data_IF_571416973210
#
_entry.id   IF_571416973210
#
_cell.length_a   1.000
_cell.length_b   1.000
_cell.length_c   1.000
_cell.angle_alpha   90.00
_cell.angle_beta   90.00
_cell.angle_gamma   90.00
#
_symmetry.space_group_name_H-M   'P 1'
#
loop_
_entity.id
_entity.type
_entity.pdbx_description
1 polymer ?
#
# COMPACT_ATOMS: atom_id res chain seq x y z
N UNK A 1 -16.53 -47.19 -26.28
CA UNK A 1 -18.10 -46.08 -26.60
C UNK A 1 -18.68 -45.58 -25.23
N UNK A 2 -18.00 -44.74 -24.71
CA UNK A 2 -18.91 -44.12 -23.61
C UNK A 2 -18.87 -42.51 -23.83
N UNK A 3 -19.67 -42.14 -23.59
CA UNK A 3 -20.29 -40.63 -24.08
C UNK A 3 -20.07 -40.05 -22.81
N UNK A 4 -19.28 -38.83 -22.30
CA UNK A 4 -19.18 -38.24 -21.56
C UNK A 4 -20.10 -36.85 -22.05
N UNK A 5 -21.12 -37.16 -21.56
CA UNK A 5 -22.12 -35.61 -21.01
C UNK A 5 -21.34 -34.21 -20.58
N UNK A 6 -20.68 -33.52 -20.79
CA UNK A 6 -20.76 -32.44 -20.63
C UNK A 6 -21.48 -31.75 -19.86
N UNK A 7 -22.32 -31.89 -18.50
CA UNK A 7 -23.43 -30.88 -17.50
C UNK A 7 -23.16 -29.75 -18.07
N UNK A 8 -23.98 -28.87 -19.01
CA UNK A 8 -23.97 -27.37 -19.11
C UNK A 8 -24.97 -26.91 -18.11
N UNK A 9 -24.29 -26.34 -17.30
CA UNK A 9 -24.74 -25.73 -15.98
C UNK A 9 -25.84 -24.37 -16.70
N UNK A 10 -26.83 -24.73 -16.87
CA UNK A 10 -27.78 -23.52 -17.22
C UNK A 10 -27.53 -22.21 -15.99
N UNK A 11 -27.53 -21.14 -16.60
CA UNK A 11 -27.28 -19.95 -15.50
C UNK A 11 -28.71 -19.45 -15.81
N UNK A 12 -29.42 -20.15 -14.48
CA UNK A 12 -30.76 -19.05 -14.67
C UNK A 12 -30.66 -17.99 -14.50
N UNK A 13 -30.83 -17.30 -15.17
CA UNK A 13 -30.89 -15.62 -15.57
C UNK A 13 -32.23 -14.91 -14.76
N UNK A 14 -31.90 -14.67 -13.42
CA UNK A 14 -33.13 -14.04 -12.53
C UNK A 14 -33.87 -13.13 -13.28
N UNK A 15 -34.80 -13.25 -13.45
CA UNK A 15 -35.90 -11.97 -14.12
C UNK A 15 -35.13 -10.69 -13.45
N UNK A 16 -35.08 -9.84 -14.27
CA UNK A 16 -34.95 -8.36 -14.05
C UNK A 16 -36.53 -7.79 -13.58
N UNK A 17 -36.61 -7.47 -12.20
CA UNK A 17 -37.65 -7.47 -11.68
C UNK A 17 -37.81 -5.51 -11.97
N UNK A 18 -38.67 -5.16 -13.18
CA UNK A 18 -38.82 -3.72 -13.60
C UNK A 18 -38.99 -2.98 -11.99
N UNK A 19 -38.15 -2.11 -11.64
CA UNK A 19 -37.99 -0.89 -10.66
C UNK A 19 -39.29 -0.12 -10.77
N UNK A 20 -40.16 -0.43 -9.84
CA UNK A 20 -41.34 0.46 -10.04
C UNK A 20 -41.56 1.41 -8.96
N UNK A 21 -42.23 2.84 -9.38
CA UNK A 21 -42.06 4.02 -8.50
C UNK A 21 -42.38 3.98 -7.02
N UNK A 22 -43.54 3.02 -7.35
CA UNK A 22 -44.10 2.69 -5.29
C UNK A 22 -43.34 1.99 -4.67
N UNK A 23 -41.80 1.03 -5.20
CA UNK A 23 -40.77 0.57 -4.62
C UNK A 23 -39.75 1.51 -3.91
N UNK A 24 -39.59 2.58 -5.33
CA UNK A 24 -38.47 3.98 -5.12
C UNK A 24 -39.17 4.89 -3.81
N UNK A 25 -40.30 5.22 -4.00
CA UNK A 25 -41.40 6.20 -2.51
C UNK A 25 -41.42 5.37 -1.60
N UNK A 26 -41.02 4.09 -1.13
CA UNK A 26 -40.87 3.12 -0.14
C UNK A 26 -39.60 2.84 0.48
N UNK A 27 -38.59 3.06 -0.58
CA UNK A 27 -37.36 3.73 -0.39
C UNK A 27 -36.57 5.00 0.17
N UNK A 28 -37.24 5.74 -0.07
CA UNK A 28 -37.28 7.46 0.37
C UNK A 28 -36.25 7.52 1.14
N UNK A 29 -36.00 7.25 2.16
CA UNK A 29 -34.85 7.43 3.23
C UNK A 29 -33.49 6.78 2.88
N UNK A 30 -33.47 5.97 2.44
CA UNK A 30 -32.25 5.05 1.74
C UNK A 30 -31.80 6.04 0.42
N UNK A 31 -32.77 6.33 -0.16
CA UNK A 31 -32.69 7.00 -1.04
C UNK A 31 -31.56 8.82 -1.20
N UNK A 32 -32.26 9.27 -0.05
CA UNK A 32 -32.20 10.19 0.80
C UNK A 32 -30.73 10.20 1.47
N UNK A 33 -30.52 9.17 1.80
CA UNK A 33 -28.61 8.64 1.85
C UNK A 33 -27.68 8.49 0.71
N UNK A 34 -28.63 7.73 -0.10
CA UNK A 34 -27.31 7.60 -1.22
C UNK A 34 -27.42 8.64 -1.55
N UNK A 35 -28.23 10.01 -2.06
CA UNK A 35 -27.96 11.22 -2.76
C UNK A 35 -26.70 11.79 -2.46
N UNK A 36 -26.80 11.93 -1.11
CA UNK A 36 -25.82 12.73 0.03
C UNK A 36 -24.41 11.97 -0.32
N UNK A 37 -24.25 10.58 -0.66
CA UNK A 37 -22.95 10.24 -0.35
C UNK A 37 -22.55 10.26 -1.62
N UNK A 38 -23.41 10.09 -3.14
CA UNK A 38 -22.93 10.21 -4.18
C UNK A 38 -22.01 11.62 -4.62
N UNK A 39 -23.95 12.63 -3.67
CA UNK A 39 -22.89 14.36 -4.03
C UNK A 39 -21.66 14.56 -3.33
N UNK A 40 -21.47 13.91 -2.06
CA UNK A 40 -20.24 13.77 -1.02
C UNK A 40 -19.24 12.87 -2.30
N UNK A 41 -19.49 12.24 -2.92
CA UNK A 41 -18.69 11.70 -4.10
C UNK A 41 -18.33 11.93 -5.24
N UNK A 42 -19.46 12.62 -5.52
CA UNK A 42 -19.14 13.57 -6.79
C UNK A 42 -18.29 15.29 -6.95
N UNK A 43 -18.41 15.56 -5.45
CA UNK A 43 -18.27 16.93 -4.98
C UNK A 43 -16.43 16.73 -4.51
N UNK A 44 -16.52 15.88 -4.09
CA UNK A 44 -14.76 15.56 -3.28
C UNK A 44 -13.84 14.83 -3.89
N UNK A 45 -14.13 13.79 -4.56
CA UNK A 45 -13.43 12.73 -5.57
C UNK A 45 -13.67 13.20 -7.12
N UNK A 46 -14.47 13.28 -7.64
CA UNK A 46 -14.64 13.75 -8.83
C UNK A 46 -14.50 15.40 -9.58
N UNK A 47 -15.30 16.29 -8.99
CA UNK A 47 -14.67 16.99 -9.30
C UNK A 47 -13.49 18.14 -9.34
N UNK A 48 -12.53 17.50 -7.82
CA UNK A 48 -11.12 17.68 -8.13
C UNK A 48 -10.28 17.16 -9.70
N UNK A 49 -11.00 16.29 -9.85
CA UNK A 49 -10.56 15.75 -11.29
C UNK A 49 -10.23 17.00 -12.21
N UNK A 50 -11.17 17.68 -13.01
CA UNK A 50 -11.17 18.55 -13.59
C UNK A 50 -9.87 19.89 -13.24
N UNK A 51 -9.27 19.75 -11.86
CA UNK A 51 -7.76 20.05 -11.51
C UNK A 51 -6.68 19.51 -12.70
N UNK A 52 -7.08 18.28 -13.57
CA UNK A 52 -5.77 17.81 -14.18
C UNK A 52 -5.75 18.37 -15.18
N UNK A 53 -6.90 19.34 -15.41
CA UNK A 53 -6.76 20.24 -17.05
C UNK A 53 -5.10 21.20 -16.41
N UNK A 54 -5.17 21.31 -15.17
CA UNK A 54 -3.77 22.36 -15.51
C UNK A 54 -1.95 21.24 -15.99
N UNK A 55 -2.14 20.23 -15.97
CA UNK A 55 -1.23 19.30 -16.47
C UNK A 55 -1.26 19.79 -17.96
N UNK A 56 -2.00 19.88 -18.80
CA UNK A 56 -1.94 20.50 -20.14
C UNK A 56 -2.05 21.90 -20.52
N UNK A 57 -1.81 22.62 -19.35
CA UNK A 57 -1.54 23.99 -19.95
C UNK A 57 -0.51 24.74 -19.04
N UNK A 58 -0.46 25.95 -19.65
CA UNK A 58 0.63 26.82 -18.95
C UNK A 58 0.21 27.33 -17.97
N UNK A 59 -0.26 26.93 -16.57
CA UNK A 59 -1.12 26.82 -15.66
C UNK A 59 -0.77 28.31 -14.83
N UNK A 60 -1.85 29.36 -14.76
CA UNK A 60 -1.26 30.46 -14.25
C UNK A 60 -2.28 30.66 -13.13
N UNK A 61 -2.24 31.02 -11.60
CA UNK A 61 -3.33 30.95 -10.69
C UNK A 61 -4.14 32.35 -11.36
N UNK A 62 -3.57 33.32 -11.54
CA UNK A 62 -3.91 34.47 -11.49
C UNK A 62 -5.38 34.28 -12.75
N UNK A 63 -5.05 33.41 -13.60
CA UNK A 63 -5.94 33.05 -15.17
C UNK A 63 -6.54 31.93 -14.64
N UNK A 64 -6.62 31.25 -13.62
CA UNK A 64 -7.52 29.63 -13.26
C UNK A 64 -7.17 29.34 -14.73
N UNK A 65 -7.89 27.62 -14.35
CA UNK A 65 -8.17 26.77 -15.46
C UNK A 65 -8.85 27.71 -16.64
N UNK A 66 -9.42 28.07 -16.90
CA UNK A 66 -10.18 28.27 -18.01
C UNK A 66 -9.57 29.30 -19.18
N UNK A 67 -8.68 30.22 -18.54
CA UNK A 67 -8.04 31.29 -18.98
C UNK A 67 -6.46 30.99 -19.50
N UNK A 68 -6.16 29.85 -18.81
CA UNK A 68 -5.02 29.30 -18.79
C UNK A 68 -4.16 28.64 -20.22
N UNK A 69 -3.16 29.25 -20.61
CA UNK A 69 -2.68 28.89 -22.32
C UNK A 69 -2.71 27.20 -22.37
N UNK A 70 -3.17 26.26 -23.27
CA UNK A 70 -3.19 25.41 -23.39
C UNK A 70 -1.60 24.69 -24.08
N UNK A 71 -0.84 23.80 -23.80
CA UNK A 71 0.08 23.47 -24.34
C UNK A 71 0.30 22.16 -24.51
N UNK A 72 -0.72 21.40 -24.74
CA UNK A 72 -0.51 19.48 -24.87
C UNK A 72 0.21 19.26 -23.81
N UNK A 73 1.18 18.59 -24.42
CA UNK A 73 2.15 17.08 -23.47
C UNK A 73 3.42 18.20 -23.11
N UNK A 74 3.62 19.29 -23.33
CA UNK A 74 4.70 20.10 -22.94
C UNK A 74 5.20 19.85 -21.46
N UNK A 75 4.46 20.37 -20.68
CA UNK A 75 4.58 20.02 -19.28
C UNK A 75 4.88 18.33 -18.77
N UNK A 76 4.64 17.31 -19.58
CA UNK A 76 5.07 16.18 -19.53
C UNK A 76 6.29 16.07 -19.76
N UNK A 77 6.93 16.35 -21.25
CA UNK A 77 8.00 16.48 -21.95
C UNK A 77 8.87 17.07 -21.02
N UNK A 78 9.13 18.44 -20.39
CA UNK A 78 9.90 18.39 -19.52
C UNK A 78 9.76 17.97 -18.55
N UNK A 79 8.65 17.56 -17.79
CA UNK A 79 9.10 16.54 -16.41
C UNK A 79 9.92 15.60 -17.08
N UNK A 80 9.65 14.51 -18.19
CA UNK A 80 10.75 13.79 -17.97
C UNK A 80 11.98 13.90 -18.55
N UNK A 81 12.31 15.39 -19.15
CA UNK A 81 13.34 15.59 -19.34
C UNK A 81 14.25 16.20 -17.98
N UNK A 82 13.37 16.24 -16.81
CA UNK A 82 14.15 16.13 -15.69
C UNK A 82 14.94 14.78 -14.90
N UNK A 83 16.19 15.25 -14.32
CA UNK A 83 16.64 14.57 -14.27
C UNK A 83 16.27 13.70 -12.73
N UNK A 84 16.19 14.90 -11.71
CA UNK A 84 15.66 15.14 -11.08
C UNK A 84 14.18 14.29 -10.55
N UNK A 85 13.52 14.36 -11.82
CA UNK A 85 12.27 13.83 -11.58
C UNK A 85 12.68 12.10 -12.39
N UNK A 86 13.34 11.55 -12.99
CA UNK A 86 13.77 10.28 -13.15
C UNK A 86 13.93 9.50 -11.85
N UNK A 87 15.12 10.27 -10.99
CA UNK A 87 15.89 10.03 -9.62
C UNK A 87 14.47 9.67 -8.74
N UNK A 88 13.45 10.72 -8.95
CA UNK A 88 12.10 10.60 -7.62
C UNK A 88 11.29 9.41 -8.04
N UNK A 89 11.12 8.85 -9.45
CA UNK A 89 10.77 7.97 -10.08
C UNK A 89 10.86 6.61 -9.65
N UNK A 90 12.77 6.21 -10.09
CA UNK A 90 13.18 4.93 -9.13
C UNK A 90 12.73 5.26 -8.08
N UNK A 91 13.41 6.16 -6.77
CA UNK A 91 13.45 6.16 -5.30
C UNK A 91 11.50 5.30 -5.38
N UNK A 92 10.52 6.20 -5.81
CA UNK A 92 9.12 5.81 -5.43
C UNK A 92 9.26 4.44 -5.43
N UNK A 93 9.38 3.49 -6.91
CA UNK A 93 9.23 2.36 -7.08
C UNK A 93 10.08 1.46 -6.30
N UNK A 94 11.50 2.12 -5.60
CA UNK A 94 12.39 1.12 -5.57
C UNK A 94 11.46 1.00 -4.06
N UNK A 95 11.07 2.50 -3.39
CA UNK A 95 10.86 2.44 -1.98
C UNK A 95 9.21 1.18 -1.82
N UNK A 96 8.55 1.51 -2.61
CA UNK A 96 7.45 1.22 -3.09
C UNK A 96 7.58 -0.44 -2.92
N UNK A 97 8.20 -1.46 -3.70
CA UNK A 97 8.28 -2.66 -3.78
C UNK A 97 8.83 -3.16 -2.81
N UNK A 98 10.06 -2.07 -2.53
CA UNK A 98 10.79 -2.78 -0.67
C UNK A 98 9.80 -2.84 0.47
N UNK A 99 9.10 -1.77 0.05
CA UNK A 99 7.86 -1.90 1.64
C UNK A 99 6.79 -3.00 1.37
N UNK A 100 6.25 -2.78 0.04
CA UNK A 100 5.15 -4.05 -0.05
C UNK A 100 6.04 -5.30 -0.20
N UNK A 101 7.01 -5.89 -0.10
CA UNK A 101 7.48 -7.40 -0.45
C UNK A 101 7.70 -7.55 1.29
N UNK A 102 8.98 -6.50 2.26
CA UNK A 102 8.89 -6.89 3.35
C UNK A 102 7.82 -6.71 4.68
N UNK A 103 6.62 -5.58 3.86
CA UNK A 103 5.65 -5.74 5.26
C UNK A 103 4.99 -6.68 4.89
N UNK A 104 4.87 -7.03 3.30
CA UNK A 104 3.20 -8.30 3.06
C UNK A 104 4.51 -9.41 3.80
N UNK A 105 5.54 -10.21 3.66
CA UNK A 105 6.27 -11.15 3.86
C UNK A 105 6.09 -11.31 5.68
N UNK A 106 6.43 -10.03 6.62
CA UNK A 106 6.36 -10.19 7.72
C UNK A 106 5.26 -9.81 8.52
N UNK A 107 3.95 -9.44 7.39
CA UNK A 107 2.65 -9.58 8.74
C UNK A 107 2.10 -11.15 8.33
N UNK A 108 2.80 -11.68 6.56
CA UNK A 108 2.17 -13.45 6.85
C UNK A 108 2.71 -13.93 7.83
N UNK A 109 4.22 -13.21 7.85
CA UNK A 109 4.80 -14.59 8.60
C UNK A 109 4.12 -14.26 10.53
N UNK A 110 4.59 -12.81 10.41
CA UNK A 110 3.66 -12.91 12.20
C UNK A 110 2.63 -13.53 12.42
N UNK A 111 1.41 -13.34 11.51
CA UNK A 111 0.17 -14.23 11.68
C UNK A 111 0.39 -15.44 11.61
N UNK A 112 1.46 -16.20 11.22
CA UNK A 112 1.70 -17.67 11.50
C UNK A 112 1.74 -17.97 12.53
N UNK A 113 2.70 -17.24 12.88
CA UNK A 113 3.42 -16.86 14.21
C UNK A 113 2.45 -17.00 15.46
N UNK A 114 1.78 -15.94 15.34
CA UNK A 114 1.09 -15.75 16.10
C UNK A 114 0.16 -17.04 16.55
N UNK A 115 -0.66 -17.18 15.50
CA UNK A 115 -1.64 -18.34 15.42
C UNK A 115 -0.32 -19.70 16.16
N UNK A 116 0.51 -20.09 16.16
CA UNK A 116 1.44 -21.22 16.88
C UNK A 116 1.01 -20.78 18.46
N UNK A 117 0.66 -19.75 19.06
CA UNK A 117 0.89 -19.61 20.62
C UNK A 117 0.02 -20.09 20.65
N UNK A 118 0.25 -21.09 21.77
CA UNK A 118 -0.95 -22.38 22.23
C UNK A 118 -1.87 -21.14 23.68
N UNK A 119 -1.03 -20.39 24.25
CA UNK A 119 -1.52 -19.71 25.55
C UNK A 119 -2.78 -18.58 24.99
N UNK A 120 -3.81 -18.84 24.64
CA UNK A 120 -5.10 -17.56 24.84
C UNK A 120 -4.27 -16.19 25.11
N UNK A 121 -3.83 -16.38 26.66
CA UNK A 121 -3.37 -15.10 27.20
C UNK A 121 -1.85 -13.91 26.44
N UNK A 122 -0.96 -15.40 26.48
CA UNK A 122 0.18 -15.33 25.93
C UNK A 122 -0.05 -14.40 24.14
N UNK A 123 -1.26 -14.86 23.59
CA UNK A 123 -1.59 -14.91 22.05
C UNK A 123 -2.00 -13.57 22.57
N UNK A 124 -2.88 -12.98 23.20
CA UNK A 124 -3.47 -11.49 23.32
C UNK A 124 -2.18 -10.82 23.68
N UNK A 125 -1.73 -10.93 24.65
CA UNK A 125 -0.42 -10.08 25.35
C UNK A 125 0.43 -9.61 23.74
N UNK A 126 0.90 -10.76 22.87
CA UNK A 126 1.37 -10.21 21.59
C UNK A 126 0.92 -9.51 20.77
N UNK A 127 -0.41 -9.78 20.83
CA UNK A 127 -0.82 -9.14 19.98
C UNK A 127 -1.07 -7.61 20.09
N UNK A 128 -1.13 -7.33 21.29
CA UNK A 128 -1.66 -5.84 21.82
C UNK A 128 -0.47 -5.17 22.00
N UNK A 129 0.62 -5.94 22.42
CA UNK A 129 1.96 -4.86 21.79
C UNK A 129 2.70 -4.58 19.91
N UNK A 130 2.27 -5.87 19.47
CA UNK A 130 2.23 -5.92 18.44
C UNK A 130 1.52 -4.84 17.46
N UNK A 131 0.36 -4.39 17.97
CA UNK A 131 -0.29 -3.35 17.53
C UNK A 131 -0.52 -2.01 18.10
N UNK A 132 -0.02 -1.71 19.13
CA UNK A 132 0.07 -0.48 19.01
C UNK A 132 1.03 0.76 18.51
N UNK A 133 2.27 -0.31 18.24
CA UNK A 133 2.83 0.96 17.11
C UNK A 133 2.29 1.58 16.05
N UNK A 134 1.39 0.89 15.25
CA UNK A 134 0.43 1.40 14.29
C UNK A 134 -0.27 2.38 15.26
N UNK A 135 -0.69 3.14 15.70
CA UNK A 135 -1.38 3.77 16.35
C UNK A 135 -0.61 5.64 16.49
N UNK A 136 0.68 4.74 16.31
CA UNK A 136 1.74 6.09 16.77
C UNK A 136 1.86 7.26 15.21
N UNK A 137 1.58 8.27 15.35
CA UNK A 137 1.93 9.16 14.29
C UNK A 137 3.50 8.98 13.32
N UNK A 138 3.48 8.73 12.29
CA UNK A 138 4.67 9.55 11.90
C UNK A 138 5.95 9.85 12.51
N UNK A 139 5.61 11.65 12.60
CA UNK A 139 6.35 12.43 13.58
C UNK A 139 6.91 11.71 14.63
N UNK A 140 6.11 11.43 15.86
CA UNK A 140 6.44 10.34 16.78
C UNK A 140 7.50 9.29 16.71
N UNK A 141 7.02 8.65 15.77
CA UNK A 141 7.99 7.39 14.80
C UNK A 141 9.41 8.35 14.62
N UNK A 142 9.73 8.74 13.68
CA UNK A 142 11.22 9.66 12.76
C UNK A 142 11.55 10.43 14.09
N UNK A 143 10.87 10.97 15.22
CA UNK A 143 11.40 11.62 16.50
C UNK A 143 12.77 10.05 17.34
N UNK A 144 11.64 9.44 17.64
CA UNK A 144 12.20 7.71 18.40
C UNK A 144 13.55 7.47 17.47
N UNK A 145 13.63 7.19 16.30
CA UNK A 145 14.47 7.05 15.09
C UNK A 145 15.63 8.39 14.98
N UNK A 146 15.23 9.73 15.01
CA UNK A 146 16.45 9.87 14.89
C UNK A 146 17.08 9.84 16.14
N UNK A 147 16.30 10.19 17.64
CA UNK A 147 17.16 9.92 18.80
C UNK A 147 17.94 8.78 18.70
N UNK A 148 17.48 7.90 18.53
CA UNK A 148 18.03 6.17 18.63
C UNK A 148 19.18 6.30 17.51
N UNK A 149 19.44 6.44 16.33
CA UNK A 149 19.79 7.02 15.32
C UNK A 149 21.02 7.61 15.14
N UNK A 150 20.94 8.90 15.90
CA UNK A 150 21.73 10.04 16.21
C UNK A 150 23.35 9.40 16.63
N UNK A 151 23.88 10.51 16.64
CA UNK A 151 25.87 10.56 16.89
C UNK A 151 25.94 9.99 18.32
N UNK A 152 24.89 10.73 18.99
CA UNK A 152 25.02 9.85 20.89
C UNK A 152 23.73 8.62 21.24
N UNK A 153 23.18 8.81 20.34
CA UNK A 153 21.79 7.65 20.40
C UNK A 153 22.51 6.24 20.93
N UNK A 154 21.25 5.43 21.08
CA UNK A 154 21.71 4.21 22.06
C UNK A 154 22.17 3.92 20.91
N UNK A 155 21.86 3.43 19.50
CA UNK A 155 22.36 2.64 18.60
C UNK A 155 23.89 2.54 18.39
N UNK A 156 24.06 3.91 18.01
CA UNK A 156 25.65 4.13 18.42
C UNK A 156 26.49 3.66 19.82
N UNK A 157 25.92 4.00 20.51
CA UNK A 157 26.81 3.91 21.73
C UNK A 157 26.62 2.44 22.00
N UNK A 158 25.63 1.41 21.81
CA UNK A 158 25.38 -0.09 21.34
C UNK A 158 26.98 -0.51 20.46
N UNK A 159 26.94 0.09 19.19
CA UNK A 159 27.75 -0.56 18.15
C UNK A 159 29.59 -0.19 18.36
N UNK A 160 29.53 0.69 19.39
CA UNK A 160 31.02 0.88 19.55
C UNK A 160 31.03 0.11 20.71
N UNK A 161 30.40 0.32 21.91
CA UNK A 161 30.58 -0.30 23.24
C UNK A 161 31.03 -1.99 22.77
N UNK A 162 30.35 -2.53 21.56
CA UNK A 162 30.47 -3.84 21.18
C UNK A 162 31.62 -4.23 20.45
N UNK A 163 32.73 -2.35 20.04
CA UNK A 163 34.06 -2.92 19.35
C UNK A 163 33.37 -3.36 17.60
N UNK A 164 32.40 -3.14 17.03
CA UNK A 164 31.74 -3.14 16.19
C UNK A 164 31.97 -2.12 15.03
N UNK A 165 32.23 -0.62 15.33
CA UNK A 165 32.56 0.37 14.80
C UNK A 165 33.37 1.21 15.71
N UNK A 166 34.56 2.02 15.46
CA UNK A 166 35.12 2.64 15.86
C UNK A 166 34.72 3.94 16.22
N UNK A 167 33.89 4.70 15.16
CA UNK A 167 33.52 5.94 15.72
C UNK A 167 31.77 6.04 15.26
N UNK A 168 31.00 6.93 15.87
CA UNK A 168 29.55 6.78 15.73
C UNK A 168 28.59 7.21 14.30
N UNK A 169 28.39 6.36 13.83
CA UNK A 169 27.87 6.93 12.34
C UNK A 169 26.52 7.73 12.14
N UNK A 170 26.82 8.66 11.05
CA UNK A 170 25.79 9.84 11.00
C UNK A 170 24.83 8.51 10.11
N UNK A 171 23.46 8.12 10.46
CA UNK A 171 22.92 7.21 9.78
C UNK A 171 22.40 8.11 8.25
N UNK A 172 21.74 9.19 9.26
CA UNK A 172 20.79 10.32 7.88
C UNK A 172 22.04 10.81 7.31
N UNK A 173 23.37 10.72 7.06
CA UNK A 173 24.07 11.46 6.50
C UNK A 173 24.21 10.60 5.23
N UNK A 174 24.37 9.14 5.15
CA UNK A 174 24.50 8.26 4.75
C UNK A 174 23.33 7.65 3.60
N UNK A 175 23.49 8.07 2.28
CA UNK A 175 22.35 7.27 1.10
C UNK A 175 22.03 5.80 1.46
N UNK A 176 22.85 5.29 1.86
CA UNK A 176 22.73 3.77 2.00
C UNK A 176 21.89 3.45 3.19
N UNK A 177 22.10 4.01 4.21
CA UNK A 177 21.17 3.38 5.31
C UNK A 177 19.52 3.86 5.01
N UNK A 178 19.08 4.72 4.40
CA UNK A 178 17.70 5.50 4.16
C UNK A 178 16.92 4.61 4.14
N UNK A 179 16.83 3.70 2.65
CA UNK A 179 15.87 2.44 2.60
C UNK A 179 15.84 1.45 3.58
N UNK A 180 16.52 0.89 4.11
CA UNK A 180 16.71 -0.08 5.13
C UNK A 180 16.53 0.44 6.52
N UNK A 181 16.23 1.89 6.61
CA UNK A 181 15.82 3.01 8.29
C UNK A 181 14.19 2.31 7.97
N UNK A 182 14.23 3.21 6.66
CA UNK A 182 12.79 3.36 6.43
C UNK A 182 11.70 1.92 6.26
N UNK A 183 12.56 1.10 6.00
CA UNK A 183 12.19 -0.53 5.70
C UNK A 183 11.72 -0.96 6.89
N UNK A 184 12.43 -1.10 7.73
CA UNK A 184 12.87 -1.25 9.08
C UNK A 184 11.38 -0.52 10.44
N UNK A 185 11.41 0.68 9.87
CA UNK A 185 10.64 1.19 10.51
C UNK A 185 9.03 0.75 10.06
N UNK A 186 8.74 0.95 8.85
CA UNK A 186 7.60 0.52 8.28
C UNK A 186 7.12 -0.89 8.98
N UNK A 187 8.21 -2.03 8.87
CA UNK A 187 7.63 -3.56 9.27
C UNK A 187 7.52 -3.31 10.76
N UNK A 188 8.51 -2.37 11.64
CA UNK A 188 7.92 -2.31 12.94
C UNK A 188 6.35 -1.95 13.22
N UNK A 189 6.42 -0.54 12.43
CA UNK A 189 5.27 -0.13 12.69
C UNK A 189 3.78 -0.54 11.99
N UNK A 190 3.91 -1.05 11.28
CA UNK A 190 2.52 -2.27 10.39
C UNK A 190 2.80 -3.62 10.68
N UNK A 191 3.63 -4.14 11.04
CA UNK A 191 3.46 -6.01 10.98
C UNK A 191 1.96 -5.89 11.52
N UNK A 192 2.37 -5.87 12.67
CA UNK A 192 1.15 -6.20 13.95
C UNK A 192 0.03 -6.20 13.14
N UNK A 193 -0.06 -4.84 12.57
CA UNK A 193 -1.93 -4.56 12.34
C UNK A 193 -1.93 -5.21 10.75
N UNK A 194 -1.11 -5.26 10.04
CA UNK A 194 -1.43 -6.24 8.50
C UNK A 194 -1.88 -7.69 8.86
N UNK A 195 -0.73 -7.76 10.06
CA UNK A 195 -1.19 -9.60 10.33
C UNK A 195 -2.69 -10.03 10.91
N UNK A 196 -3.64 -8.61 11.15
CA UNK A 196 -5.00 -9.18 11.81
C UNK A 196 -5.58 -9.85 10.83
N UNK A 197 -5.52 -9.41 9.39
CA UNK A 197 -6.35 -10.13 8.17
C UNK A 197 -5.99 -11.24 8.28
N UNK A 198 -4.52 -11.23 7.77
CA UNK A 198 -3.89 -13.30 7.97
C UNK A 198 -4.25 -13.92 8.92
N UNK A 199 -4.37 -13.35 9.74
CA UNK A 199 -5.10 -14.18 11.38
C UNK A 199 -6.32 -14.35 10.99
N UNK A 200 -7.48 -13.62 11.20
CA UNK A 200 -8.87 -14.05 10.55
C UNK A 200 -8.47 -15.16 9.62
N UNK A 201 -7.94 -14.71 8.44
CA UNK A 201 -8.32 -15.86 7.09
C UNK A 201 -7.53 -17.23 7.87
N UNK A 202 -6.64 -17.27 8.51
CA UNK A 202 -6.28 -18.86 9.10
C UNK A 202 -7.53 -19.16 10.20
N UNK A 203 -7.91 -18.62 11.10
CA UNK A 203 -8.75 -18.96 11.84
C UNK A 203 -10.20 -19.17 11.44
N UNK A 204 -10.07 -19.30 10.17
CA UNK A 204 -11.35 -19.59 9.13
C UNK A 204 -11.04 -20.91 8.24
N UNK A 205 -10.25 -21.65 8.66
CA UNK A 205 -9.76 -22.73 7.82
C UNK A 205 -10.41 -23.69 8.90
N UNK A 206 -10.97 -25.01 8.20
CA UNK A 206 -12.03 -25.98 8.67
C UNK A 206 -10.51 -26.77 9.21
N UNK A 207 -10.80 -26.93 10.85
CA UNK A 207 -10.03 -27.57 11.81
C UNK A 207 -9.94 -29.15 11.65
N UNK A 208 -10.74 -29.54 10.36
CA UNK A 208 -10.58 -30.97 10.14
C UNK A 208 -9.57 -31.29 9.50
N UNK A 209 -9.29 -30.37 8.54
CA UNK A 209 -8.24 -30.08 7.69
C UNK A 209 -6.84 -30.65 8.39
N UNK A 210 -6.47 -30.03 9.52
CA UNK A 210 -5.59 -29.91 10.62
C UNK A 210 -5.45 -31.40 11.39
N UNK A 211 -6.48 -31.86 11.74
CA UNK A 211 -6.76 -33.21 12.41
C UNK A 211 -6.58 -34.34 11.35
N UNK A 212 -7.01 -34.02 10.32
CA UNK A 212 -6.44 -34.92 9.37
C UNK A 212 -5.11 -34.95 8.75
N UNK A 213 -4.44 -33.81 8.83
CA UNK A 213 -2.81 -33.90 8.90
C UNK A 213 -2.37 -34.19 10.19
N UNK A 214 -2.77 -34.26 11.11
CA UNK A 214 -2.40 -35.16 12.42
C UNK A 214 -2.26 -36.50 12.15
N UNK A 215 -3.21 -36.94 12.11
CA UNK A 215 -3.61 -38.44 11.60
C UNK A 215 -2.45 -39.13 10.79
N UNK A 216 -2.11 -37.71 9.38
CA UNK A 216 -0.91 -38.23 8.22
C UNK A 216 0.20 -38.43 9.17
N UNK A 217 0.81 -38.15 10.16
CA UNK A 217 1.31 -37.56 10.79
C UNK A 217 2.72 -36.19 10.60
N UNK A 218 1.55 -35.16 10.42
CA UNK A 218 2.00 -34.16 9.53
C UNK A 218 2.72 -33.17 10.90
N UNK A 219 3.81 -32.51 11.36
CA UNK A 219 4.62 -31.98 11.90
C UNK A 219 3.98 -30.33 11.77
N UNK A 220 4.85 -29.83 12.49
CA UNK A 220 3.66 -28.01 12.58
C UNK A 220 4.38 -27.16 11.00
N UNK A 221 5.60 -27.36 10.81
CA UNK A 221 6.12 -27.16 9.40
C UNK A 221 4.95 -27.16 8.26
N UNK A 222 4.95 -29.04 8.57
CA UNK A 222 4.17 -29.30 7.38
C UNK A 222 3.06 -29.46 7.24
N UNK A 223 2.02 -28.78 8.41
CA UNK A 223 1.34 -28.11 8.79
C UNK A 223 0.50 -26.68 8.21
N UNK A 224 1.80 -25.94 8.67
CA UNK A 224 1.82 -24.58 7.87
C UNK A 224 1.92 -24.47 6.00
N UNK A 225 2.41 -25.77 6.31
CA UNK A 225 3.25 -25.79 3.97
C UNK A 225 2.13 -26.11 3.52
N UNK A 226 1.03 -27.16 4.24
CA UNK A 226 0.20 -27.37 3.31
C UNK A 226 -1.36 -27.42 3.61
N UNK A 227 -1.33 -26.81 4.32
CA UNK A 227 -3.10 -26.20 5.02
C UNK A 227 -3.15 -25.04 5.58
N UNK A 228 -1.70 -24.80 6.25
CA UNK A 228 -2.45 -22.73 6.53
C UNK A 228 -2.11 -21.76 5.24
N UNK A 229 -0.92 -22.63 4.67
CA UNK A 229 -0.51 -21.61 3.98
C UNK A 229 -1.50 -21.32 2.25
N UNK A 230 -1.81 -22.74 1.91
CA UNK A 230 -2.56 -23.22 1.13
C UNK A 230 -4.07 -22.21 1.21
N UNK A 231 -4.54 -22.90 2.50
CA UNK A 231 -6.08 -21.99 3.23
C UNK A 231 -5.94 -20.94 2.99
N UNK A 232 -5.26 -19.60 3.24
CA UNK A 232 -5.34 -18.50 3.18
C UNK A 232 -4.50 -17.62 1.57
N UNK A 233 -4.45 -18.20 1.01
CA UNK A 233 -3.66 -18.03 -0.62
C UNK A 233 -4.99 -17.33 -1.00
N UNK A 234 -6.01 -17.47 -0.87
CA UNK A 234 -6.76 -16.48 -1.71
C UNK A 234 -6.88 -15.18 -0.93
N UNK A 235 -6.42 -14.93 0.33
CA UNK A 235 -6.62 -13.79 1.32
C UNK A 235 -5.43 -12.96 0.63
N UNK A 236 -4.07 -14.22 1.03
CA UNK A 236 -3.38 -13.26 0.03
C UNK A 236 -2.82 -12.92 -1.30
N UNK A 237 -3.62 -13.03 -2.12
CA UNK A 237 -3.57 -12.59 -3.35
C UNK A 237 -4.63 -11.47 -3.76
N UNK A 238 -5.79 -11.34 -2.99
CA UNK A 238 -6.26 -10.25 -3.11
C UNK A 238 -5.51 -9.04 -2.13
N UNK A 239 -4.93 -9.17 -1.02
CA UNK A 239 -4.24 -8.35 -0.59
C UNK A 239 -3.35 -7.63 -0.95
N UNK A 240 -2.49 -8.75 -2.20
CA UNK A 240 -1.53 -9.30 -2.79
C UNK A 240 -1.61 -7.63 -3.90
N UNK A 241 -2.62 -7.84 -4.74
CA UNK A 241 -3.07 -7.18 -5.24
C UNK A 241 -3.30 -5.39 -5.27
N UNK A 242 -4.06 -5.41 -4.22
CA UNK A 242 -5.16 -4.58 -3.46
C UNK A 242 -3.35 -3.33 -3.74
N UNK A 243 -2.48 -3.93 -2.45
CA UNK A 243 -1.27 -3.47 -2.22
C UNK A 243 -0.05 -2.80 -3.47
N UNK A 244 -0.75 -3.96 -4.86
CA UNK A 244 0.33 -3.82 -5.46
C UNK A 244 -0.25 -2.20 -6.44
N UNK A 245 -1.56 -1.74 -6.59
CA UNK A 245 -2.41 -0.75 -6.77
C UNK A 245 -1.52 0.56 -6.13
N UNK A 246 -1.17 0.25 -4.69
CA UNK A 246 -0.77 1.45 -3.94
C UNK A 246 0.65 1.39 -4.09
N UNK A 247 1.55 0.35 -4.76
CA UNK A 247 3.00 0.73 -4.36
C UNK A 247 3.74 1.83 -5.05
N UNK A 248 3.03 2.92 -5.84
CA UNK A 248 4.00 4.26 -5.59
C UNK A 248 3.27 5.35 -4.45
N UNK A 249 2.40 4.72 -3.60
CA UNK A 249 2.73 5.29 -2.35
C UNK A 249 3.34 4.56 -1.39
N UNK A 250 4.54 5.37 -1.81
CA UNK A 250 6.22 4.99 -0.94
C UNK A 250 6.26 5.45 0.57
N UNK A 251 5.29 6.02 1.25
CA UNK A 251 5.26 6.86 2.29
C UNK A 251 5.65 8.01 2.38
N UNK A 252 5.27 8.71 2.16
CA UNK A 252 5.17 10.13 2.15
C UNK A 252 5.68 10.98 3.50
N UNK A 253 5.18 10.12 4.19
CA UNK A 253 5.30 11.08 5.38
C UNK A 253 6.84 10.95 6.72
N UNK A 254 7.07 9.42 6.18
CA UNK A 254 8.53 8.92 6.95
C UNK A 254 9.36 9.65 5.77
N UNK A 255 9.71 9.69 4.66
CA UNK A 255 10.67 10.14 3.64
C UNK A 255 10.63 11.25 4.03
N UNK A 256 9.55 12.19 4.19
CA UNK A 256 9.57 13.82 4.17
C UNK A 256 10.52 14.00 5.42
N UNK A 257 9.82 13.61 6.68
CA UNK A 257 10.51 13.60 7.89
C UNK A 257 11.83 12.94 8.49
N UNK A 258 12.29 12.04 8.01
CA UNK A 258 13.73 11.60 7.90
C UNK A 258 14.56 12.13 6.37
N UNK A 259 13.70 12.76 5.79
CA UNK A 259 14.45 13.22 4.53
C UNK A 259 15.53 14.59 4.45
N UNK A 260 16.64 15.00 4.06
CA UNK A 260 17.45 15.79 4.28
C UNK A 260 18.46 15.99 3.05
N UNK A 261 18.63 16.96 3.14
CA UNK A 261 19.56 17.75 2.20
C UNK A 261 20.44 16.79 1.76
N UNK A 262 21.08 15.96 2.29
CA UNK A 262 22.27 15.02 1.79
C UNK A 262 22.08 13.72 1.10
N UNK A 263 20.85 13.45 1.53
CA UNK A 263 20.28 12.38 0.94
C UNK A 263 19.09 12.20 0.04
N UNK A 264 18.99 13.38 -0.62
CA UNK A 264 17.63 13.72 -1.35
C UNK A 264 17.79 12.70 -2.66
N UNK A 265 19.15 12.21 -2.81
CA UNK A 265 18.87 11.55 -3.95
C UNK A 265 18.67 10.16 -3.84
N UNK A 266 18.06 9.62 -2.72
CA UNK A 266 17.20 8.56 -1.78
C UNK A 266 16.33 8.66 -1.69
N UNK A 267 15.43 9.75 -0.81
CA UNK A 267 14.92 10.15 -0.22
C UNK A 267 13.32 10.61 -0.96
N UNK A 268 13.77 11.27 -1.96
CA UNK A 268 12.59 11.95 -2.31
C UNK A 268 11.96 11.25 -3.39
N UNK A 269 10.28 11.09 -3.19
CA UNK A 269 9.52 10.51 -3.73
C UNK A 269 8.42 11.19 -4.33
N UNK A 270 7.71 10.72 -5.77
CA UNK A 270 7.12 11.53 -6.54
C UNK A 270 6.04 12.51 -5.68
N UNK A 271 5.31 11.67 -4.33
CA UNK A 271 4.84 12.51 -3.41
C UNK A 271 5.51 14.43 -3.05
N UNK A 272 6.84 13.47 -2.66
CA UNK A 272 7.84 15.08 -2.03
C UNK A 272 8.08 16.22 -3.64
N UNK A 273 8.24 15.35 -4.24
CA UNK A 273 8.37 16.11 -5.72
C UNK A 273 6.92 17.33 -5.98
N UNK A 274 6.14 16.60 -6.13
CA UNK A 274 4.47 17.36 -6.27
C UNK A 274 4.54 18.50 -4.96
N UNK A 275 4.95 18.02 -3.99
CA UNK A 275 4.88 18.91 -2.72
C UNK A 275 6.20 20.33 -3.22
N UNK A 276 6.94 19.90 -3.50
CA UNK A 276 8.22 21.15 -3.65
C UNK A 276 8.20 21.78 -4.50
N UNK A 277 7.72 20.96 -5.94
CA UNK A 277 7.53 21.98 -7.32
C UNK A 277 6.37 22.42 -7.38
N UNK A 278 5.63 21.47 -7.27
CA UNK A 278 4.37 21.98 -7.78
C UNK A 278 3.26 22.78 -6.71
N UNK A 279 3.40 22.37 -5.31
CA UNK A 279 2.83 23.53 -4.66
C UNK A 279 4.00 24.72 -3.68
N UNK A 280 5.27 24.30 -3.06
CA UNK A 280 5.86 25.12 -2.88
C UNK A 280 6.50 26.27 -3.81
N UNK A 281 6.78 25.95 -5.07
CA UNK A 281 7.49 26.44 -6.03
C UNK A 281 6.12 27.13 -6.96
N UNK A 282 5.10 26.75 -6.72
CA UNK A 282 3.67 27.18 -7.51
C UNK A 282 3.69 26.69 -8.97
N UNK A 283 4.60 25.79 -9.25
CA UNK A 283 4.73 25.13 -11.06
C UNK A 283 2.84 24.38 -10.58
N UNK A 284 2.15 24.75 -10.46
CA UNK A 284 1.01 23.78 -10.04
C UNK A 284 0.82 22.32 -11.46
N UNK A 285 1.27 23.05 -12.90
CA UNK A 285 1.37 22.08 -13.61
C UNK A 285 2.13 21.25 -13.57
N UNK A 286 3.20 21.34 -13.45
CA UNK A 286 4.37 20.12 -13.14
C UNK A 286 3.81 19.34 -12.34
N UNK A 287 3.72 20.01 -10.75
CA UNK A 287 2.71 18.93 -9.51
C UNK A 287 1.48 18.11 -10.28
N UNK A 288 0.96 18.69 -10.84
CA UNK A 288 -0.29 17.96 -11.85
C UNK A 288 -0.04 16.88 -12.43
N UNK A 289 0.64 16.80 -13.58
CA UNK A 289 1.47 16.36 -14.32
C UNK A 289 2.05 14.88 -13.56
N UNK A 290 3.06 14.81 -12.81
CA UNK A 290 3.90 14.35 -11.61
C UNK A 290 2.86 13.14 -11.38
N UNK A 291 1.55 13.91 -10.40
CA UNK A 291 0.11 13.24 -10.04
C UNK A 291 -0.47 12.52 -10.98
N UNK A 292 -0.77 12.58 -12.14
CA UNK A 292 -1.43 11.97 -13.48
C UNK A 292 -0.56 11.04 -13.78
N UNK A 293 0.95 11.42 -14.18
CA UNK A 293 2.03 9.96 -14.23
C UNK A 293 1.82 8.74 -12.96
N UNK A 294 1.74 9.39 -12.16
CA UNK A 294 1.44 8.29 -10.47
C UNK A 294 0.18 7.78 -10.85
N UNK A 295 -0.98 7.99 -10.84
CA UNK A 295 -2.04 7.46 -10.67
C UNK A 295 -2.14 6.62 -12.04
N UNK A 296 -1.85 7.23 -13.25
CA UNK A 296 -2.01 6.49 -14.95
C UNK A 296 -1.01 5.03 -14.31
N UNK A 297 0.21 5.07 -13.99
CA UNK A 297 1.00 3.71 -13.84
C UNK A 297 0.63 3.04 -12.27
N UNK A 298 -0.16 3.68 -11.48
CA UNK A 298 -0.74 2.39 -10.30
C UNK A 298 -2.06 1.90 -11.35
N UNK A 299 -3.10 2.37 -11.98
CA UNK A 299 -3.92 2.23 -12.63
C UNK A 299 -2.98 0.11 -13.82
N UNK A 300 -2.32 0.67 -14.54
CA UNK A 300 -1.35 -0.27 -15.32
C UNK A 300 -0.90 -1.17 -14.53
N UNK A 301 -0.62 -0.99 -13.09
CA UNK A 301 -0.07 -2.19 -12.25
C UNK A 301 -1.23 -2.98 -11.62
N UNK A 302 -1.79 -2.35 -11.27
CA UNK A 302 -3.43 -3.05 -10.88
C UNK A 302 -3.67 -3.82 -11.98
N UNK A 303 -3.68 -3.82 -12.94
CA UNK A 303 -4.77 -4.15 -14.31
C UNK A 303 -3.72 -5.41 -14.54
N UNK A 304 -2.09 -5.01 -14.71
CA UNK A 304 -1.36 -6.18 -15.17
C UNK A 304 -1.37 -7.34 -13.90
N UNK A 305 -1.40 -6.90 -12.83
CA UNK A 305 -1.32 -7.75 -11.70
C UNK A 305 -2.55 -8.38 -11.64
N UNK A 306 -4.10 -7.99 -11.88
CA UNK A 306 -5.17 -8.35 -11.92
C UNK A 306 -5.05 -9.53 -13.25
N UNK A 307 -4.32 -9.25 -14.77
CA UNK A 307 -4.43 -10.11 -15.47
C UNK A 307 -3.13 -11.24 -15.23
N UNK A 308 -2.36 -11.18 -14.32
CA UNK A 308 -1.56 -12.16 -13.66
C UNK A 308 -2.11 -13.25 -13.13
N UNK A 309 -2.99 -12.76 -11.92
CA UNK A 309 -3.97 -13.39 -10.54
C UNK A 309 -4.86 -13.94 -11.57
N UNK A 310 -5.79 -13.62 -12.82
CA UNK A 310 -6.54 -14.17 -13.55
C UNK A 310 -5.87 -15.53 -14.43
N UNK A 311 -4.75 -15.64 -15.28
CA UNK A 311 -4.12 -16.33 -16.08
C UNK A 311 -4.07 -17.35 -14.77
N UNK A 312 -3.46 -17.40 -13.94
CA UNK A 312 -3.18 -18.75 -13.34
C UNK A 312 -4.10 -18.96 -12.16
N UNK A 313 -5.39 -18.99 -12.73
CA UNK A 313 -6.99 -19.48 -11.99
C UNK A 313 -6.81 -18.84 -10.76
N UNK A 314 -6.41 -17.76 -10.26
CA UNK A 314 -6.42 -17.22 -8.64
C UNK A 314 -7.53 -16.25 -8.56
N UNK A 315 -7.85 -15.65 -7.27
CA UNK A 315 -8.77 -14.84 -7.27
C UNK A 315 -8.44 -13.28 -8.18
N UNK A 316 -9.44 -12.76 -8.31
CA UNK A 316 -9.45 -11.51 -8.98
C UNK A 316 -10.35 -10.23 -8.26
N UNK A 317 -9.78 -9.49 -8.75
CA UNK A 317 -10.46 -7.97 -8.12
C UNK A 317 -11.62 -7.53 -9.26
N UNK A 318 -11.23 -7.39 -10.71
CA UNK A 318 -12.79 -7.43 -11.27
C UNK A 318 -12.25 -8.00 -12.25
#
# INVERSE_FOLDING_TARGET
MSLTRKNKKEKVRKPRTKITWKEVKRQKVLLFWAAIMVAYGVIFYYLPLAGWAMAFQNYKPRLGIFHSAFVGLDKFKMLFSDMTFIRVIRNTLAMGVINLVVTFVTAIAFAILLNEIASKGGKKVVQTISYLPHFLSWIIVTGILHDMLSGTGIVNEFLVNMHIIDQPINFFAHPGYFWPIVAFANVWKETGWNAIIYLAAITSIDPSLYEAASIDGAGRWAKIKYVTLPGIKPTIIILLLMNVGNVLNAGFEIQYLLGNGLIQDVSQTIDIYVLKWGISQGDYAIGTAAGIFKSVVSIILIFIANRIAKHNGEEQLF
#
